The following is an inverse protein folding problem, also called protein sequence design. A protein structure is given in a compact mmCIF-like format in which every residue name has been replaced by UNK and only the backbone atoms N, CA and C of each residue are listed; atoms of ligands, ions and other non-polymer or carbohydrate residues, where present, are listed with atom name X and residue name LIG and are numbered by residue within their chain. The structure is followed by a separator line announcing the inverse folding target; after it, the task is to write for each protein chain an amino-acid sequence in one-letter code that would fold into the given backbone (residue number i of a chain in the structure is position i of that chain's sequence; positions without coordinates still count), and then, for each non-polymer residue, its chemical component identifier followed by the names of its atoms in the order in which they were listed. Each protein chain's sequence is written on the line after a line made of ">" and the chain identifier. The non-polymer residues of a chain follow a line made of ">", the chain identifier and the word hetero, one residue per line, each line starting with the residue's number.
data_IF_893276088183
#
_entry.id   IF_893276088183
#
_cell.length_a   1.000
_cell.length_b   1.000
_cell.length_c   1.000
_cell.angle_alpha   90.00
_cell.angle_beta   90.00
_cell.angle_gamma   90.00
#
_symmetry.space_group_name_H-M   'P 1'
#
loop_
_entity.id
_entity.type
_entity.pdbx_description
1 polymer ?
#
# COMPACT_ATOMS: atom_id res chain seq x y z
N UNK A 1 3.41 -1.82 -21.19
CA UNK A 1 3.68 -0.47 -19.47
C UNK A 1 2.24 -1.06 -18.73
N UNK A 2 2.65 -1.97 -17.54
CA UNK A 2 1.13 -1.32 -16.87
C UNK A 2 1.11 -0.27 -16.55
N UNK A 3 0.31 0.84 -16.81
CA UNK A 3 -0.15 1.94 -16.82
C UNK A 3 -0.71 1.95 -15.51
N UNK A 4 -0.39 3.93 -14.63
CA UNK A 4 -0.94 3.79 -13.56
C UNK A 4 -2.61 3.12 -13.27
N UNK A 5 -2.68 2.67 -12.51
CA UNK A 5 -4.35 2.31 -12.09
C UNK A 5 -5.12 3.66 -12.51
N UNK A 6 -6.55 3.11 -12.77
CA UNK A 6 -7.81 3.74 -13.29
C UNK A 6 -8.29 4.60 -12.12
N UNK A 7 -9.18 5.78 -12.05
CA UNK A 7 -9.02 6.46 -10.99
C UNK A 7 -10.37 5.82 -10.33
N UNK A 8 -11.24 5.05 -10.96
CA UNK A 8 -11.89 3.86 -10.32
C UNK A 8 -11.33 2.87 -9.19
N UNK A 9 -10.37 2.22 -9.61
CA UNK A 9 -9.10 1.62 -9.55
C UNK A 9 -8.83 2.02 -7.89
N UNK A 10 -8.21 3.09 -8.13
CA UNK A 10 -7.78 4.11 -6.99
C UNK A 10 -8.65 4.33 -6.33
N UNK A 11 -10.23 4.70 -6.62
CA UNK A 11 -10.80 4.65 -5.33
C UNK A 11 -11.61 3.42 -4.55
N UNK A 12 -11.72 2.38 -5.41
CA UNK A 12 -11.58 1.02 -5.33
C UNK A 12 -10.45 1.10 -3.64
N UNK A 13 -9.22 0.88 -3.91
CA UNK A 13 -8.66 0.79 -2.38
C UNK A 13 -8.70 1.55 -1.61
N UNK A 14 -8.85 2.75 -1.71
CA UNK A 14 -8.65 4.24 -1.00
C UNK A 14 -10.02 3.67 0.06
N UNK A 15 -11.22 3.36 -0.58
CA UNK A 15 -12.02 2.59 -0.04
C UNK A 15 -12.15 1.00 0.75
N UNK A 16 -11.34 0.43 0.17
CA UNK A 16 -10.91 -0.78 1.01
C UNK A 16 -10.05 -0.97 2.10
N UNK A 17 -9.63 0.40 2.22
CA UNK A 17 -8.42 0.36 3.17
C UNK A 17 -8.16 1.65 3.78
N UNK A 18 -9.47 1.81 4.39
CA UNK A 18 -9.24 3.45 5.25
C UNK A 18 -7.97 3.64 6.24
N UNK A 19 -8.39 4.82 6.56
CA UNK A 19 -6.80 5.04 7.92
C UNK A 19 -7.59 4.54 8.96
N UNK A 20 -6.79 3.77 9.49
CA UNK A 20 -7.13 3.19 11.03
C UNK A 20 -7.16 1.53 10.25
N UNK A 21 -7.21 1.21 8.99
CA UNK A 21 -7.28 -0.43 9.16
C UNK A 21 -5.74 -1.21 9.39
N UNK A 22 -5.74 -2.04 9.66
CA UNK A 22 -4.87 -3.54 10.31
C UNK A 22 -4.55 -4.03 9.28
N UNK A 23 -2.78 -3.82 8.44
CA UNK A 23 -2.37 -4.45 7.48
C UNK A 23 -1.81 -5.31 7.92
N UNK A 24 -1.32 -6.41 7.01
CA UNK A 24 -0.23 -6.97 7.20
C UNK A 24 0.77 -7.14 6.11
N UNK A 25 2.30 -7.04 6.19
CA UNK A 25 3.24 -7.14 4.88
C UNK A 25 3.21 -8.89 4.69
N UNK A 26 2.73 -9.26 3.38
CA UNK A 26 2.70 -10.85 2.81
C UNK A 26 4.19 -11.36 2.75
N UNK A 27 5.07 -9.74 1.83
CA UNK A 27 6.53 -10.08 1.65
C UNK A 27 6.80 -8.68 1.12
N UNK A 28 8.17 -8.89 0.50
CA UNK A 28 8.67 -7.52 0.20
C UNK A 28 10.48 -8.24 -0.41
N UNK A 29 10.70 -6.91 -1.63
CA UNK A 29 11.53 -7.62 -2.53
C UNK A 29 12.35 -6.86 -2.28
N UNK A 30 13.09 -6.65 -1.00
CA UNK A 30 14.24 -5.64 -1.08
C UNK A 30 15.31 -6.48 -0.88
N UNK A 31 16.84 -5.94 -1.46
CA UNK A 31 17.78 -6.32 -1.06
C UNK A 31 18.76 -5.93 -0.34
N UNK A 32 18.39 -5.05 -0.04
CA UNK A 32 19.41 -4.00 1.40
C UNK A 32 18.80 -4.55 2.72
N UNK A 33 17.05 -3.86 3.04
CA UNK A 33 16.48 -4.21 4.45
C UNK A 33 15.59 -4.88 4.18
N UNK A 34 15.13 -5.89 3.70
CA UNK A 34 14.11 -7.09 3.97
C UNK A 34 13.47 -6.70 4.89
N UNK A 35 11.61 -6.56 5.28
CA UNK A 35 10.92 -6.70 6.39
C UNK A 35 10.23 -7.61 6.12
N UNK A 36 10.48 -8.64 7.30
CA UNK A 36 9.70 -10.10 7.41
C UNK A 36 8.52 -9.91 7.48
N UNK A 37 7.99 -11.09 6.43
CA UNK A 37 6.28 -11.14 6.51
C UNK A 37 6.06 -11.32 7.30
N UNK A 38 4.04 -10.91 7.71
CA UNK A 38 3.44 -11.28 9.09
C UNK A 38 3.65 -10.29 9.75
N UNK A 39 5.07 -9.00 9.25
CA UNK A 39 5.00 -7.63 9.99
C UNK A 39 3.39 -7.20 9.87
N UNK A 40 3.19 -5.96 11.03
CA UNK A 40 1.27 -5.51 11.15
C UNK A 40 1.30 -3.86 11.32
N UNK A 41 0.82 -3.46 10.23
CA UNK A 41 0.91 -2.04 9.70
C UNK A 41 -0.62 -1.46 9.84
N UNK A 42 -0.62 -0.12 10.01
CA UNK A 42 -1.76 0.76 9.73
C UNK A 42 -1.57 1.83 8.83
N UNK A 43 -2.73 1.91 8.21
CA UNK A 43 -2.69 2.41 7.04
C UNK A 43 -3.03 4.19 7.88
N UNK A 44 -2.47 4.48 7.16
CA UNK A 44 -2.36 6.09 7.24
C UNK A 44 -3.12 6.85 6.24
N UNK A 45 -2.11 6.76 5.07
CA UNK A 45 -2.87 7.42 3.56
C UNK A 45 -3.17 6.48 2.69
N UNK A 46 -3.72 6.31 1.92
CA UNK A 46 -3.54 5.69 0.31
C UNK A 46 -3.21 6.89 -0.64
N UNK A 47 -2.15 6.98 -1.32
CA UNK A 47 -1.63 7.68 -2.45
C UNK A 47 -1.70 7.19 -3.60
N UNK A 48 -2.17 8.11 -4.86
CA UNK A 48 -2.17 7.51 -6.27
C UNK A 48 -1.00 7.82 -7.29
N UNK A 49 -0.20 9.31 -6.12
CA UNK A 49 1.01 8.98 -6.94
C UNK A 49 2.23 9.71 -6.39
N UNK A 50 2.45 8.74 -4.78
CA UNK A 50 3.58 8.66 -4.17
C UNK A 50 4.05 9.90 -3.96
N UNK A 51 3.37 11.25 -3.47
CA UNK A 51 3.55 12.25 -3.10
C UNK A 51 4.05 12.35 -1.76
N UNK A 52 4.02 11.45 -0.84
CA UNK A 52 4.24 11.07 0.88
C UNK A 52 5.56 11.29 0.95
N UNK A 53 6.57 12.27 1.51
CA UNK A 53 7.67 12.32 2.21
C UNK A 53 8.04 11.64 3.60
#
# INVERSE_FOLDING_TARGET
>A
MKGFLSQEEVKRIKEQYPAGTRIELIGMDDPYAPIESGMQGTVKNVDDVGTYG
#
